data_IF_485978550323
#
_entry.id   IF_485978550323
#
_cell.length_a   1.000
_cell.length_b   1.000
_cell.length_c   1.000
_cell.angle_alpha   90.00
_cell.angle_beta   90.00
_cell.angle_gamma   90.00
#
_symmetry.space_group_name_H-M   'P 1'
#
loop_
_entity.id
_entity.type
_entity.pdbx_description
1 polymer ?
#
# COMPACT_ATOMS: atom_id res chain seq x y z
N UNK A 1 -3.08 13.65 -1.74
CA UNK A 1 -3.01 13.80 -0.21
C UNK A 1 -3.06 11.83 0.04
N UNK A 2 -2.61 12.02 1.28
CA UNK A 2 -2.74 10.66 2.00
C UNK A 2 -3.67 10.98 3.31
N UNK A 3 -4.72 9.99 3.20
CA UNK A 3 -5.54 9.47 4.49
C UNK A 3 -4.58 8.04 5.51
N UNK A 4 -3.79 8.98 6.76
CA UNK A 4 -3.29 7.06 6.72
C UNK A 4 -3.83 6.99 8.48
N UNK A 5 -4.74 5.81 8.16
CA UNK A 5 -6.07 5.34 9.33
C UNK A 5 -4.86 4.61 10.34
N UNK A 6 -5.43 4.97 11.47
CA UNK A 6 -4.77 3.78 12.32
C UNK A 6 -4.90 2.43 12.70
N UNK A 7 -4.17 1.63 13.36
CA UNK A 7 -4.17 0.16 13.43
C UNK A 7 -3.45 -0.86 12.08
N UNK A 8 -3.36 -1.80 12.95
CA UNK A 8 -3.04 -2.97 11.86
C UNK A 8 -3.45 -4.34 12.20
N UNK A 9 -4.18 -4.93 11.54
CA UNK A 9 -4.50 -6.60 11.95
C UNK A 9 -2.64 -7.31 11.59
N UNK A 10 -1.38 -6.81 11.42
CA UNK A 10 -0.88 -7.89 11.14
C UNK A 10 0.49 -7.16 11.68
N UNK A 11 1.31 -7.91 12.22
CA UNK A 11 2.44 -7.48 13.11
C UNK A 11 3.54 -7.92 12.20
N UNK A 12 4.45 -7.05 11.45
CA UNK A 12 5.55 -6.79 10.35
C UNK A 12 6.70 -7.04 10.85
N UNK A 13 6.90 -8.13 10.96
CA UNK A 13 8.55 -7.93 11.44
C UNK A 13 9.64 -8.99 10.34
N UNK A 14 10.77 -8.52 10.62
CA UNK A 14 11.35 -9.05 9.71
C UNK A 14 11.91 -10.38 9.39
N UNK A 15 11.11 -11.44 10.93
CA UNK A 15 12.23 -12.79 10.52
C UNK A 15 10.83 -13.21 9.77
N UNK A 16 9.56 -12.61 9.28
CA UNK A 16 8.52 -13.20 9.01
C UNK A 16 8.23 -12.22 7.72
N UNK A 17 8.08 -11.63 7.29
CA UNK A 17 8.40 -11.14 6.08
C UNK A 17 9.53 -9.96 5.27
N UNK A 18 10.66 -10.31 6.23
CA UNK A 18 11.76 -10.09 5.30
C UNK A 18 12.12 -8.48 5.24
N UNK A 19 11.52 -7.72 5.83
CA UNK A 19 11.23 -6.19 6.56
C UNK A 19 10.57 -5.78 7.51
N UNK A 20 10.94 -4.71 8.36
CA UNK A 20 9.73 -4.10 9.57
C UNK A 20 8.68 -3.00 8.85
N UNK A 21 8.01 -2.99 9.32
CA UNK A 21 7.08 -2.25 9.24
C UNK A 21 7.38 -0.81 9.94
N UNK A 22 8.08 0.07 8.91
CA UNK A 22 7.83 1.59 9.32
C UNK A 22 6.93 2.48 9.83
N UNK A 23 5.58 2.38 9.96
CA UNK A 23 4.55 3.19 10.02
C UNK A 23 3.94 2.39 11.87
N UNK A 24 4.06 3.54 12.19
CA UNK A 24 3.19 3.95 13.62
C UNK A 24 1.81 3.87 13.41
N UNK A 25 1.29 2.62 14.03
CA UNK A 25 -0.53 2.68 14.19
C UNK A 25 -0.97 3.01 15.15
N UNK A 26 -0.44 3.51 16.77
CA UNK A 26 -1.27 3.59 17.38
C UNK A 26 -1.59 5.14 17.70
N UNK A 27 -0.63 5.85 17.04
CA UNK A 27 -1.74 7.33 17.20
C UNK A 27 -2.39 7.48 16.18
N UNK A 28 -3.53 8.25 16.63
CA UNK A 28 -4.39 8.90 15.71
C UNK A 28 -5.87 9.51 16.45
N UNK A 29 -6.79 10.32 15.58
CA UNK A 29 -8.02 10.66 16.46
C UNK A 29 -8.81 10.73 15.64
N UNK A 30 -9.98 10.38 16.13
CA UNK A 30 -11.58 10.03 15.56
C UNK A 30 -12.01 11.83 14.92
N UNK A 31 -12.22 10.76 13.67
CA UNK A 31 -12.91 12.40 12.58
C UNK A 31 -13.75 11.66 11.61
N UNK A 32 -15.19 12.18 11.68
CA UNK A 32 -16.17 11.93 10.28
C UNK A 32 -15.40 12.32 9.30
N UNK A 33 -16.34 11.70 7.85
CA UNK A 33 -16.28 12.23 6.80
C UNK A 33 -15.98 13.31 6.60
N UNK A 34 -16.77 14.49 7.66
CA UNK A 34 -16.86 15.65 7.00
C UNK A 34 -15.75 16.54 7.92
N UNK A 35 -15.62 16.12 8.77
CA UNK A 35 -14.01 16.55 9.14
C UNK A 35 -12.61 16.21 8.83
N UNK A 36 -12.59 14.99 7.56
CA UNK A 36 -11.96 14.59 7.04
C UNK A 36 -11.83 15.60 5.78
N UNK A 37 -12.70 15.54 5.14
CA UNK A 37 -13.00 16.99 3.77
C UNK A 37 -12.45 18.54 4.42
N UNK A 38 -12.85 18.66 5.68
CA UNK A 38 -12.47 20.27 6.01
C UNK A 38 -11.44 20.07 5.87
N UNK A 39 -10.39 18.73 6.61
CA UNK A 39 -8.83 19.08 6.40
C UNK A 39 -8.36 18.93 5.36
N UNK A 40 -8.32 18.24 4.33
CA UNK A 40 -8.20 18.08 3.06
C UNK A 40 -8.09 19.45 2.22
N UNK A 41 -9.21 20.05 2.49
CA UNK A 41 -9.31 21.64 1.89
C UNK A 41 -8.64 22.33 2.31
N UNK A 42 -8.31 22.21 3.84
CA UNK A 42 -6.96 22.95 4.12
C UNK A 42 -5.62 22.57 3.52
N UNK A 43 -5.36 21.61 3.14
CA UNK A 43 -3.97 20.59 2.58
C UNK A 43 -3.99 21.49 1.37
N UNK A 44 -4.98 21.06 0.64
CA UNK A 44 -4.62 21.79 -0.85
C UNK A 44 -6.07 22.02 -1.08
N UNK A 45 -5.77 22.41 -2.27
CA UNK A 45 -7.27 22.73 -3.22
C UNK A 45 -7.10 22.43 -4.75
N UNK A 46 -5.91 21.98 -4.88
CA UNK A 46 -5.53 21.40 -6.16
C UNK A 46 -5.65 19.78 -6.51
N UNK A 47 -5.18 19.04 -5.52
CA UNK A 47 -5.20 17.76 -5.43
C UNK A 47 -6.62 17.19 -5.61
N UNK A 48 -7.02 16.32 -6.24
CA UNK A 48 -7.90 15.46 -6.63
C UNK A 48 -7.87 13.91 -6.36
N UNK A 49 -6.77 13.61 -5.90
CA UNK A 49 -6.71 11.89 -5.51
C UNK A 49 -6.31 12.11 -4.18
N UNK A 50 -7.11 11.34 -3.28
CA UNK A 50 -6.88 10.47 -2.38
C UNK A 50 -6.05 9.21 -1.63
N UNK A 51 -5.19 9.25 -1.03
CA UNK A 51 -4.46 7.70 -1.21
C UNK A 51 -4.95 7.02 0.35
N UNK A 52 -5.53 6.30 0.50
CA UNK A 52 -6.30 5.69 1.80
C UNK A 52 -5.20 4.49 2.08
N UNK A 53 -4.51 4.58 3.13
CA UNK A 53 -3.27 3.73 3.75
C UNK A 53 -3.53 3.69 5.25
N UNK A 54 -2.52 3.02 5.83
CA UNK A 54 -2.58 2.73 7.14
C UNK A 54 -3.29 2.08 7.73
N UNK A 55 -2.66 1.70 9.40
CA UNK A 55 -2.02 -0.04 8.79
C UNK A 55 -2.56 -0.65 8.07
N UNK A 56 -3.76 -1.32 8.25
CA UNK A 56 -4.51 -2.27 7.36
C UNK A 56 -6.01 -1.15 7.00
N UNK A 57 -5.79 -0.28 6.11
CA UNK A 57 -7.20 0.66 5.99
C UNK A 57 -8.43 -0.46 5.69
N UNK A 58 -8.56 -1.23 5.06
CA UNK A 58 -9.90 -1.86 4.69
C UNK A 58 -10.34 -2.41 6.22
N UNK A 59 -9.59 -2.47 7.38
CA UNK A 59 -10.40 -2.34 9.00
C UNK A 59 -11.50 -1.19 9.04
N UNK A 60 -11.11 -0.16 8.53
CA UNK A 60 -11.71 1.39 8.92
C UNK A 60 -12.35 1.76 7.91
N UNK A 61 -11.74 1.50 6.41
CA UNK A 61 -12.76 2.11 5.29
C UNK A 61 -13.66 1.69 4.51
N UNK A 62 -15.18 2.01 4.75
CA UNK A 62 -16.32 1.82 4.62
C UNK A 62 -17.12 2.52 3.22
N UNK A 63 -18.25 1.90 3.16
CA UNK A 63 -19.01 2.65 1.98
C UNK A 63 -19.46 4.23 2.56
N UNK A 64 -19.27 4.35 3.83
CA UNK A 64 -19.77 6.50 4.37
C UNK A 64 -18.44 7.33 3.97
N UNK A 65 -17.56 6.30 3.86
CA UNK A 65 -16.48 7.33 3.73
C UNK A 65 -15.69 7.15 2.06
N UNK A 66 -16.16 6.29 1.22
CA UNK A 66 -16.29 6.22 0.12
C UNK A 66 -17.04 7.57 -0.78
N UNK A 67 -18.30 7.02 -0.66
CA UNK A 67 -19.16 7.68 -1.07
C UNK A 67 -18.81 9.36 -1.09
N UNK A 68 -18.55 9.60 0.44
CA UNK A 68 -18.57 11.23 1.01
C UNK A 68 -16.95 11.82 -0.03
N UNK A 69 -16.06 11.24 0.13
CA UNK A 69 -14.98 11.61 -0.44
C UNK A 69 -15.26 11.75 -2.18
N UNK A 70 -15.97 10.58 -2.97
CA UNK A 70 -16.35 11.10 -3.95
C UNK A 70 -17.53 12.16 -4.55
N UNK A 71 -18.42 12.03 -3.85
CA UNK A 71 -19.56 13.57 -3.80
C UNK A 71 -18.55 14.70 -3.44
N UNK A 72 -17.09 14.63 -2.57
CA UNK A 72 -16.85 16.00 -2.91
C UNK A 72 -15.54 16.03 -3.82
N UNK A 73 -15.53 14.81 -5.16
CA UNK A 73 -15.22 14.97 -6.14
C UNK A 73 -13.30 14.42 -6.47
N UNK A 74 -13.21 13.38 -5.07
CA UNK A 74 -11.79 13.10 -4.98
C UNK A 74 -11.87 11.76 -5.80
N UNK A 75 -11.07 11.45 -6.00
CA UNK A 75 -10.35 9.65 -6.83
C UNK A 75 -9.84 9.59 -5.10
N UNK A 76 -10.29 8.27 -5.09
CA UNK A 76 -9.65 7.10 -4.10
C UNK A 76 -9.00 6.09 -4.77
N UNK A 77 -7.57 5.68 -4.31
CA UNK A 77 -6.58 5.00 -4.16
C UNK A 77 -6.38 4.08 -2.96
N UNK A 78 -6.38 2.78 -3.03
CA UNK A 78 -6.22 2.46 -1.64
C UNK A 78 -4.78 1.08 -1.40
N UNK A 79 -4.10 1.62 -0.69
CA UNK A 79 -2.71 0.75 0.05
C UNK A 79 -3.27 -0.47 1.17
N UNK A 80 -3.64 -1.88 0.44
CA UNK A 80 -3.72 -2.87 1.41
C UNK A 80 -2.97 -4.04 1.78
N UNK A 81 -2.46 -4.58 2.64
CA UNK A 81 -2.10 -5.95 3.00
C UNK A 81 -2.68 -6.93 2.59
N UNK A 82 -4.34 -7.26 2.09
CA UNK A 82 -4.82 -8.10 1.30
C UNK A 82 -5.26 -9.01 1.98
N UNK A 83 -5.33 -8.61 3.45
CA UNK A 83 -6.15 -10.03 4.55
C UNK A 83 -7.88 -9.95 4.44
N UNK A 84 -8.00 -8.59 4.11
CA UNK A 84 -9.79 -7.92 3.88
C UNK A 84 -9.83 -8.09 2.97
N UNK A 85 -11.23 -7.63 2.25
CA UNK A 85 -12.16 -7.67 0.85
C UNK A 85 -12.21 -6.18 0.87
N UNK A 86 -11.36 -5.01 0.10
CA UNK A 86 -12.09 -3.76 -0.12
C UNK A 86 -13.77 -3.68 -0.87
N UNK A 87 -14.58 -2.35 -0.16
CA UNK A 87 -15.66 -2.08 -0.53
C UNK A 87 -15.71 -1.29 -1.69
N UNK A 88 -16.41 -2.04 -2.11
CA UNK A 88 -16.80 -1.58 -3.73
C UNK A 88 -16.61 -0.08 -3.85
N UNK A 89 -16.24 0.85 -4.49
CA UNK A 89 -16.27 1.96 -4.90
C UNK A 89 -14.64 2.76 -5.11
N UNK A 90 -13.88 2.40 -4.54
CA UNK A 90 -12.40 2.46 -4.56
C UNK A 90 -11.61 2.07 -6.02
N UNK A 91 -11.04 3.59 -6.61
CA UNK A 91 -10.91 3.63 -7.84
C UNK A 91 -9.95 2.62 -8.61
N UNK A 92 -8.49 2.31 -7.74
CA UNK A 92 -7.25 2.17 -7.66
C UNK A 92 -6.98 1.40 -6.51
N UNK A 93 -6.45 -0.09 -6.86
CA UNK A 93 -6.56 -0.95 -5.27
C UNK A 93 -4.79 -1.49 -5.67
N UNK A 94 -4.10 -1.31 -4.79
CA UNK A 94 -2.59 -1.73 -4.60
C UNK A 94 -2.76 -2.62 -3.48
N UNK A 95 -2.36 -3.78 -3.68
CA UNK A 95 -2.23 -5.40 -2.72
C UNK A 95 -0.94 -5.34 -2.75
N UNK A 96 -0.23 -4.89 -1.17
CA UNK A 96 0.78 -5.77 -0.94
C UNK A 96 0.95 -7.07 0.03
N UNK A 97 0.66 -7.99 -0.26
CA UNK A 97 0.51 -9.26 0.48
C UNK A 97 1.30 -9.08 1.64
N UNK A 98 1.05 -9.52 2.67
CA UNK A 98 1.98 -9.45 4.19
C UNK A 98 1.25 -10.76 4.56
N UNK A 99 0.48 -11.54 4.13
CA UNK A 99 -0.05 -12.50 4.20
C UNK A 99 0.59 -14.15 3.52
N UNK A 100 0.14 -15.18 4.23
CA UNK A 100 0.90 -16.64 3.07
C UNK A 100 -0.53 -16.18 2.00
N UNK A 101 -0.10 -16.63 1.07
CA UNK A 101 -0.29 -16.77 -0.24
C UNK A 101 -2.14 -16.87 -0.05
N UNK A 102 -2.54 -18.03 0.83
CA UNK A 102 -3.94 -18.86 0.77
C UNK A 102 -4.73 -18.07 1.69
N UNK A 103 -4.06 -17.32 2.14
CA UNK A 103 -5.05 -15.94 3.46
C UNK A 103 -5.23 -14.65 3.05
N UNK A 104 -4.54 -14.14 1.78
CA UNK A 104 -4.70 -13.35 1.02
C UNK A 104 -6.53 -13.33 0.49
N UNK A 105 -7.09 -12.32 0.85
CA UNK A 105 -8.70 -11.89 0.60
C UNK A 105 -9.00 -11.27 -0.75
N UNK A 106 -8.45 -10.41 -0.82
CA UNK A 106 -8.42 -9.23 -1.98
C UNK A 106 -7.92 -9.92 -3.01
N UNK A 107 -8.25 -10.26 -4.13
CA UNK A 107 -7.80 -11.59 -5.01
C UNK A 107 -7.89 -10.58 -6.36
N UNK A 108 -8.67 -9.34 -6.00
CA UNK A 108 -8.61 -8.37 -7.77
C UNK A 108 -8.28 -7.12 -6.99
N UNK A 109 -7.08 -6.07 -8.33
CA UNK A 109 -6.40 -5.41 -7.60
C UNK A 109 -5.86 -4.69 -9.27
N UNK A 110 -5.69 -3.20 -9.17
CA UNK A 110 -4.96 -2.75 -10.41
C UNK A 110 -3.50 -3.30 -10.28
N UNK A 111 -2.77 -2.54 -9.30
CA UNK A 111 -1.86 -3.46 -8.87
C UNK A 111 -1.54 -4.48 -7.59
N UNK A 112 -0.56 -5.22 -7.52
CA UNK A 112 0.38 -6.20 -6.66
C UNK A 112 1.37 -5.92 -6.19
N UNK A 113 1.65 -5.61 -5.56
CA UNK A 113 3.24 -5.16 -5.41
C UNK A 113 4.00 -5.22 -3.83
N UNK A 114 5.13 -6.35 -3.91
CA UNK A 114 5.98 -7.38 -3.34
C UNK A 114 7.23 -6.87 -3.25
N UNK A 115 7.56 -6.79 -1.88
CA UNK A 115 8.75 -6.60 -1.10
C UNK A 115 9.72 -7.82 -1.04
N UNK A 116 10.89 -7.53 -1.56
CA UNK A 116 11.47 -8.46 -1.64
C UNK A 116 12.77 -7.96 -1.19
N UNK A 117 14.09 -8.53 -0.47
CA UNK A 117 15.26 -8.72 -0.06
C UNK A 117 16.04 -9.81 -0.84
N UNK A 118 17.02 -9.35 -0.72
CA UNK A 118 18.03 -10.50 -1.48
C UNK A 118 17.87 -11.94 -1.17
N UNK A 119 17.87 -13.34 -2.37
CA UNK A 119 17.73 -14.38 -2.44
C UNK A 119 16.59 -14.54 -2.00
N UNK A 120 15.63 -13.55 -2.21
CA UNK A 120 14.14 -14.01 -2.00
C UNK A 120 13.54 -14.83 -3.54
N UNK A 121 12.91 -15.72 -3.86
CA UNK A 121 12.51 -16.16 -5.27
C UNK A 121 11.00 -14.78 -5.91
N UNK A 122 10.74 -15.35 -6.94
CA UNK A 122 9.73 -14.80 -7.24
C UNK A 122 8.44 -14.36 -6.74
N UNK A 123 7.96 -13.98 -6.37
CA UNK A 123 6.31 -14.26 -5.95
C UNK A 123 5.71 -15.08 -6.69
N UNK A 124 4.79 -16.07 -6.08
CA UNK A 124 3.47 -17.43 -6.70
C UNK A 124 2.49 -16.29 -6.11
N UNK A 125 1.60 -15.12 -6.57
CA UNK A 125 0.92 -14.43 -6.48
C UNK A 125 -0.80 -15.15 -6.45
N UNK A 126 -2.00 -14.88 -5.71
CA UNK A 126 -2.96 -15.31 -5.58
C UNK A 126 -3.82 -14.47 -5.86
N UNK A 127 -3.34 -12.41 -6.43
CA UNK A 127 -4.60 -11.63 -6.47
C UNK A 127 -3.92 -11.70 -8.47
N UNK A 128 -5.10 -11.59 -8.76
CA UNK A 128 -5.00 -10.88 -10.41
C UNK A 128 -4.97 -9.80 -10.42
N UNK A 129 -4.28 -8.99 -11.39
CA UNK A 129 -3.87 -7.28 -11.38
C UNK A 129 -2.93 -7.11 -13.03
N UNK A 130 -3.43 -5.72 -12.88
CA UNK A 130 -3.45 -5.11 -13.92
C UNK A 130 -1.03 -4.64 -13.80
N UNK A 131 -0.89 -4.64 -12.85
CA UNK A 131 0.16 -4.17 -12.50
C UNK A 131 1.22 -5.44 -11.50
N UNK A 132 1.97 -6.01 -11.86
CA UNK A 132 2.65 -6.90 -11.02
C UNK A 132 4.35 -6.58 -10.85
N UNK A 133 4.24 -5.80 -9.45
CA UNK A 133 5.34 -4.54 -8.92
C UNK A 133 6.64 -5.89 -7.97
N UNK A 134 7.70 -5.57 -7.89
CA UNK A 134 8.72 -5.87 -7.56
C UNK A 134 9.05 -4.62 -6.39
N UNK A 135 8.98 -4.42 -5.38
CA UNK A 135 9.67 -3.45 -4.31
C UNK A 135 10.82 -3.95 -3.81
N UNK A 136 12.21 -3.53 -3.76
CA UNK A 136 13.24 -3.73 -3.13
C UNK A 136 12.70 -3.27 -1.71
N UNK A 137 13.50 -4.38 -0.73
CA UNK A 137 13.38 -4.21 0.59
C UNK A 137 14.31 -2.67 1.21
N UNK A 138 13.82 -1.93 2.24
CA UNK A 138 14.73 -0.61 2.79
C UNK A 138 15.25 -0.77 4.09
N UNK A 139 16.21 -0.48 4.17
CA UNK A 139 16.56 -0.02 5.95
C UNK A 139 16.14 1.01 6.20
N UNK A 140 15.30 1.87 6.97
CA UNK A 140 14.81 3.08 7.36
C UNK A 140 14.89 3.67 5.80
N UNK A 141 15.43 4.88 5.47
CA UNK A 141 15.27 5.48 4.38
C UNK A 141 16.50 4.91 2.96
N UNK A 142 17.18 3.84 3.72
CA UNK A 142 17.82 3.53 2.63
C UNK A 142 17.28 2.12 1.72
N UNK A 143 17.69 1.95 0.56
CA UNK A 143 17.85 0.57 -0.17
C UNK A 143 18.67 -0.23 -0.24
N UNK A 144 18.15 -1.32 0.44
CA UNK A 144 19.26 -2.48 0.00
C UNK A 144 20.12 -2.66 -1.08
N UNK A 145 21.42 -2.33 -1.51
CA UNK A 145 21.71 -2.27 -2.74
C UNK A 145 21.53 -3.63 -3.49
N UNK A 146 21.78 -4.74 -2.39
CA UNK A 146 21.63 -6.45 -2.99
C UNK A 146 19.88 -6.77 -3.39
N UNK A 147 19.58 -6.23 -2.48
CA UNK A 147 17.84 -6.25 -2.73
C UNK A 147 17.60 -5.00 -4.09
N UNK A 148 18.03 -4.36 -4.28
CA UNK A 148 17.82 -3.85 -5.31
C UNK A 148 18.03 -4.45 -7.14
N UNK A 149 19.42 -4.93 -6.81
CA UNK A 149 20.14 -5.53 -7.80
C UNK A 149 19.03 -6.63 -8.22
N UNK A 150 18.91 -7.48 -7.17
CA UNK A 150 18.08 -8.80 -7.14
C UNK A 150 16.64 -8.66 -7.56
N UNK A 151 16.28 -7.50 -7.42
CA UNK A 151 15.08 -7.07 -7.66
C UNK A 151 14.82 -6.91 -9.31
N UNK A 152 15.94 -6.09 -9.84
CA UNK A 152 16.05 -5.49 -10.96
C UNK A 152 15.93 -6.86 -12.21
N UNK A 153 17.26 -7.57 -11.32
CA UNK A 153 17.25 -9.36 -12.39
C UNK A 153 15.88 -10.37 -12.10
N UNK A 154 15.39 -10.35 -11.48
CA UNK A 154 13.76 -10.90 -11.12
C UNK A 154 13.23 -10.54 -12.26
N UNK A 155 12.54 -9.07 -12.41
CA UNK A 155 12.30 -8.47 -13.26
C UNK A 155 12.62 -8.49 -14.83
N UNK A 156 13.66 -8.59 -14.86
CA UNK A 156 14.58 -9.31 -16.56
C UNK A 156 13.94 -10.20 -16.67
N UNK A 157 13.94 -11.66 -15.38
CA UNK A 157 14.09 -13.21 -15.65
C UNK A 157 12.57 -13.12 -15.71
N UNK A 158 11.75 -12.20 -15.32
CA UNK A 158 10.19 -12.37 -14.83
C UNK A 158 9.22 -11.26 -15.78
N UNK A 159 9.03 -11.44 -17.14
CA UNK A 159 8.71 -10.21 -17.94
C UNK A 159 6.93 -9.91 -17.70
N UNK A 160 5.98 -10.13 -16.32
CA UNK A 160 4.90 -9.32 -16.46
C UNK A 160 5.55 -8.85 -14.80
N UNK A 161 6.26 -8.95 -13.94
CA UNK A 161 7.26 -8.02 -13.18
C UNK A 161 7.79 -7.08 -13.40
N UNK A 162 7.32 -5.77 -12.87
CA UNK A 162 8.50 -4.36 -12.81
C UNK A 162 8.67 -4.37 -11.64
N UNK A 163 9.81 -3.17 -11.72
CA UNK A 163 10.10 -2.50 -10.60
C UNK A 163 9.37 -1.77 -10.14
N UNK A 164 9.21 -1.07 -8.28
CA UNK A 164 9.00 -0.47 -8.12
C UNK A 164 9.50 0.39 -6.96
N UNK A 165 10.33 1.55 -6.69
CA UNK A 165 11.23 1.95 -5.96
C UNK A 165 10.27 2.93 -4.80
N UNK A 166 10.59 2.78 -3.80
CA UNK A 166 10.22 3.81 -2.29
C UNK A 166 10.36 5.33 -2.76
N UNK A 167 10.27 5.90 -3.85
CA UNK A 167 10.95 7.55 -4.39
C UNK A 167 11.18 8.36 -3.19
N UNK A 168 10.00 8.45 -2.30
CA UNK A 168 9.63 9.50 -1.73
C UNK A 168 11.07 9.62 -0.13
N UNK A 169 11.68 7.74 -0.18
CA UNK A 169 12.54 7.94 0.74
C UNK A 169 14.05 8.46 0.15
N UNK A 170 14.28 8.29 -1.33
CA UNK A 170 15.56 8.64 -2.16
C UNK A 170 15.57 10.15 -1.97
N UNK A 171 14.10 10.82 -2.53
CA UNK A 171 13.91 12.08 -2.92
C UNK A 171 14.11 12.97 -0.84
N UNK A 172 13.76 12.25 -0.04
CA UNK A 172 13.20 12.83 1.06
C UNK A 172 12.57 13.71 1.43
N UNK A 173 11.68 12.90 0.62
CA UNK A 173 9.88 13.97 0.69
C UNK A 173 8.94 12.84 1.73
N UNK A 174 8.06 13.91 2.50
CA UNK A 174 7.06 12.97 3.54
C UNK A 174 5.85 13.63 2.77
#
# INVERSE_FOLDING_TARGET
MFLRLSKCNLACKVETHGFDCDTEFESGRWMTPAEILAEFRQLSSACDWVVLTGGEPALQVDRELIDALHEAGYKLAIETNGSLEIPEGVDWITVSPKVAEHAVRQRRANEVKYVRGYGQAIPKTVVEADHYLLSPAFEGMEVDPRALDWCIRLCKENPPWRLSVQQHKLWRVR
#
